data_IF_916469093523
#
_entry.id   IF_916469093523
#
_cell.length_a   1.000
_cell.length_b   1.000
_cell.length_c   1.000
_cell.angle_alpha   90.00
_cell.angle_beta   90.00
_cell.angle_gamma   90.00
#
_symmetry.space_group_name_H-M   'P 1'
#
loop_
_entity.id
_entity.type
_entity.pdbx_description
1 polymer ?
#
# COMPACT_ATOMS: atom_id res chain seq x y z
N UNK A 1 63.62 24.55 33.18
CA UNK A 1 63.85 24.97 31.94
C UNK A 1 64.47 23.82 31.22
N UNK A 2 64.14 23.23 29.72
CA UNK A 2 63.18 23.94 28.49
C UNK A 2 61.66 23.54 28.56
N UNK A 3 61.06 23.90 27.42
CA UNK A 3 60.47 25.04 27.33
C UNK A 3 59.35 24.29 26.46
N UNK A 4 58.20 25.37 26.62
CA UNK A 4 56.68 25.42 26.06
C UNK A 4 56.62 24.54 24.51
N UNK A 5 55.61 23.56 24.48
CA UNK A 5 55.22 23.22 23.47
C UNK A 5 54.26 24.22 22.71
N UNK A 6 54.91 24.77 21.75
CA UNK A 6 53.43 25.38 20.91
C UNK A 6 52.81 24.16 20.11
N UNK A 7 51.73 23.72 20.57
CA UNK A 7 50.40 23.19 19.73
C UNK A 7 49.34 23.92 19.48
N UNK A 8 49.43 24.43 18.70
CA UNK A 8 48.28 24.80 17.56
C UNK A 8 47.16 24.52 18.03
N UNK A 9 46.63 25.87 18.29
CA UNK A 9 44.72 25.94 18.24
C UNK A 9 44.38 25.29 16.64
N UNK A 10 44.09 24.12 16.86
CA UNK A 10 42.83 23.66 16.09
C UNK A 10 41.79 24.67 15.97
N UNK A 11 41.19 24.85 15.40
CA UNK A 11 40.18 25.70 15.41
C UNK A 11 38.82 25.24 15.27
N UNK A 12 38.09 24.89 16.43
CA UNK A 12 36.90 24.32 16.21
C UNK A 12 35.88 25.53 15.66
N UNK A 13 36.10 25.19 14.44
CA UNK A 13 35.25 25.38 13.40
C UNK A 13 34.50 24.36 12.61
N UNK A 14 33.94 23.15 13.01
CA UNK A 14 32.98 22.23 12.98
C UNK A 14 32.19 23.34 12.96
N UNK A 15 31.16 23.82 12.11
CA UNK A 15 29.89 24.25 12.03
C UNK A 15 29.11 22.54 11.77
N UNK A 16 28.94 22.76 13.00
CA UNK A 16 27.57 21.24 13.08
C UNK A 16 26.03 21.32 12.23
N UNK A 17 26.55 21.06 10.90
CA UNK A 17 25.31 20.61 10.13
C UNK A 17 24.47 19.95 10.54
N UNK A 18 23.33 20.63 11.48
CA UNK A 18 22.24 19.66 11.66
C UNK A 18 21.39 19.12 10.60
N UNK A 19 22.08 17.68 10.50
CA UNK A 19 21.52 16.95 9.18
C UNK A 19 19.76 16.82 9.91
N UNK A 20 19.18 17.71 9.20
CA UNK A 20 17.79 17.61 8.88
C UNK A 20 17.05 16.51 9.40
N UNK A 21 16.97 16.02 10.13
CA UNK A 21 16.41 14.02 10.24
C UNK A 21 14.58 14.40 9.30
N UNK A 22 14.51 14.03 7.98
CA UNK A 22 13.48 14.29 7.42
C UNK A 22 12.70 13.09 8.12
N UNK A 23 11.30 13.49 8.46
CA UNK A 23 10.01 13.05 9.43
C UNK A 23 9.90 11.54 8.41
N UNK A 24 9.99 10.92 8.62
CA UNK A 24 9.70 9.11 8.24
C UNK A 24 8.55 9.18 7.25
N UNK A 25 9.09 8.83 6.44
CA UNK A 25 7.68 8.60 4.92
C UNK A 25 6.18 7.40 5.66
N UNK A 26 5.45 8.19 5.94
CA UNK A 26 4.22 7.48 6.65
C UNK A 26 3.77 6.09 5.45
N UNK A 27 3.54 5.06 6.50
CA UNK A 27 3.98 3.71 5.78
C UNK A 27 2.24 3.57 5.32
N UNK A 28 2.31 3.16 3.79
CA UNK A 28 1.35 2.51 3.34
C UNK A 28 0.41 1.99 4.44
N UNK A 29 -1.12 1.73 4.36
CA UNK A 29 -1.90 1.33 4.83
C UNK A 29 -1.72 -0.24 4.90
N UNK A 30 -1.79 -1.00 3.93
CA UNK A 30 -1.22 -2.10 3.88
C UNK A 30 -0.42 -2.98 4.29
N UNK A 31 1.26 -2.03 4.41
CA UNK A 31 1.63 -2.75 4.94
C UNK A 31 1.15 -2.67 6.58
N UNK A 32 1.00 -1.83 7.28
CA UNK A 32 0.15 -1.35 8.60
C UNK A 32 -0.67 -2.19 9.01
N UNK A 33 -1.48 -3.00 8.00
CA UNK A 33 -2.30 -3.52 7.97
C UNK A 33 -1.54 -5.40 7.88
N UNK A 34 -0.55 -5.49 7.44
CA UNK A 34 0.62 -6.90 7.52
C UNK A 34 0.88 -6.76 8.41
N UNK A 35 1.66 -5.78 9.65
CA UNK A 35 2.44 -5.64 10.58
C UNK A 35 1.12 -6.31 11.45
N UNK A 36 0.25 -5.65 11.47
CA UNK A 36 -0.88 -6.22 12.64
C UNK A 36 -1.67 -7.60 12.38
N UNK A 37 -1.74 -7.97 10.90
CA UNK A 37 -1.97 -9.14 11.05
C UNK A 37 -1.08 -10.19 11.02
N UNK A 38 0.52 -9.63 11.28
CA UNK A 38 1.52 -10.70 11.62
C UNK A 38 1.70 -10.45 13.23
N UNK A 39 1.45 -9.60 13.75
CA UNK A 39 0.86 -9.82 15.41
C UNK A 39 -0.56 -10.45 15.87
N UNK A 40 -1.28 -10.58 15.18
CA UNK A 40 -2.49 -11.74 15.46
C UNK A 40 -2.32 -12.97 15.13
N UNK A 41 -1.34 -13.02 14.28
CA UNK A 41 -0.66 -14.88 14.33
C UNK A 41 0.17 -15.09 14.91
N UNK A 42 0.88 -14.25 15.67
CA UNK A 42 1.77 -14.41 16.13
C UNK A 42 1.78 -15.45 18.12
N UNK A 43 2.31 -16.45 18.06
CA UNK A 43 1.86 -17.52 18.96
C UNK A 43 2.10 -16.54 20.32
N UNK A 44 3.49 -16.13 20.51
CA UNK A 44 3.93 -15.39 21.32
C UNK A 44 3.45 -13.78 21.88
N UNK A 45 2.39 -13.36 21.86
CA UNK A 45 1.45 -12.24 21.85
C UNK A 45 0.01 -12.39 22.39
N UNK A 46 0.59 -11.50 23.82
CA UNK A 46 -0.68 -11.47 24.89
C UNK A 46 -2.40 -11.61 23.84
N UNK A 47 -3.03 -11.93 24.71
CA UNK A 47 -4.46 -11.91 23.75
C UNK A 47 -5.07 -10.94 24.00
N UNK A 48 -4.91 -9.57 24.99
CA UNK A 48 -5.02 -8.48 24.68
C UNK A 48 -4.37 -7.67 23.89
N UNK A 49 -3.32 -7.96 23.32
CA UNK A 49 -2.66 -7.70 21.90
C UNK A 49 -3.09 -7.72 21.04
N UNK A 50 -3.63 -9.09 20.74
CA UNK A 50 -4.04 -10.24 19.73
C UNK A 50 -5.55 -9.13 19.58
N UNK A 51 -6.32 -8.78 20.41
CA UNK A 51 -7.62 -7.97 20.51
C UNK A 51 -7.53 -6.86 20.00
N UNK A 52 -6.34 -6.15 20.48
CA UNK A 52 -6.51 -5.00 19.72
C UNK A 52 -5.84 -4.34 17.97
N UNK A 53 -4.78 -5.15 17.99
CA UNK A 53 -4.75 -6.03 16.46
C UNK A 53 -5.50 -5.86 15.62
N UNK A 54 -6.80 -6.62 16.72
CA UNK A 54 -8.07 -7.36 15.63
C UNK A 54 -8.53 -5.97 15.28
N UNK A 55 -9.09 -5.19 16.32
CA UNK A 55 -9.40 -4.23 16.34
C UNK A 55 -9.28 -3.13 15.67
N UNK A 56 -8.03 -2.73 15.48
CA UNK A 56 -7.06 -1.96 14.57
C UNK A 56 -7.45 -2.42 12.88
N UNK A 57 -7.54 -3.20 12.80
CA UNK A 57 -7.46 -4.46 11.32
C UNK A 57 -9.17 -3.95 11.02
N UNK A 58 -10.12 -3.98 11.93
CA UNK A 58 -11.05 -3.66 11.24
C UNK A 58 -11.57 -2.42 11.35
N UNK A 59 -10.59 -1.35 12.07
CA UNK A 59 -11.55 -0.35 12.08
C UNK A 59 -10.67 0.48 10.69
N UNK A 60 -9.50 0.05 10.29
CA UNK A 60 -8.80 0.37 9.17
C UNK A 60 -9.84 0.08 7.64
N UNK A 61 -9.85 -1.31 7.90
CA UNK A 61 -10.60 -2.12 6.45
C UNK A 61 -12.24 -1.49 6.87
N UNK A 62 -13.15 -1.00 7.75
CA UNK A 62 -14.10 -0.21 7.51
C UNK A 62 -14.00 1.69 7.36
N UNK A 63 -12.84 1.93 7.88
CA UNK A 63 -12.66 3.12 7.21
C UNK A 63 -12.17 3.67 5.90
N UNK A 64 -11.80 2.41 5.24
CA UNK A 64 -11.64 2.40 4.02
C UNK A 64 -12.31 1.23 2.91
N UNK A 65 -13.52 0.97 3.43
CA UNK A 65 -14.12 0.12 2.68
C UNK A 65 -13.69 -1.45 1.83
N UNK A 66 -12.54 -1.78 2.44
CA UNK A 66 -11.56 -3.04 2.50
C UNK A 66 -12.62 -4.44 2.73
N UNK A 67 -13.71 -4.56 1.51
CA UNK A 67 -14.35 -5.34 1.74
C UNK A 67 -13.58 -6.90 1.38
N UNK A 68 -13.06 -6.78 -0.08
CA UNK A 68 -12.17 -7.86 -0.23
C UNK A 68 -11.43 -8.48 0.26
N UNK A 69 -10.00 -7.29 1.56
CA UNK A 69 -9.76 -7.72 2.45
C UNK A 69 -10.29 -8.17 3.73
N UNK A 70 -11.13 -7.94 4.06
CA UNK A 70 -12.01 -8.19 4.74
C UNK A 70 -12.31 -10.29 4.78
N UNK A 71 -12.71 -10.57 3.32
CA UNK A 71 -13.29 -11.44 3.10
C UNK A 71 -11.60 -12.34 3.21
N UNK A 72 -10.76 -12.31 2.96
CA UNK A 72 -9.08 -12.45 2.83
C UNK A 72 -9.04 -12.96 4.32
N UNK A 73 -9.08 -11.86 5.27
CA UNK A 73 -8.74 -12.60 6.66
C UNK A 73 -9.73 -13.46 6.63
N UNK A 74 -10.93 -13.27 6.74
CA UNK A 74 -12.18 -14.10 7.43
C UNK A 74 -11.52 -15.38 7.10
N UNK A 75 -11.50 -15.52 5.74
CA UNK A 75 -10.85 -17.18 5.11
C UNK A 75 -9.78 -17.54 5.96
N UNK A 76 -8.62 -16.56 6.21
CA UNK A 76 -7.88 -17.31 6.96
C UNK A 76 -7.60 -17.04 8.67
N UNK A 77 -8.57 -16.55 9.12
CA UNK A 77 -8.15 -16.41 10.63
C UNK A 77 -10.06 -16.93 11.55
N UNK A 78 -10.82 -17.60 10.08
CA UNK A 78 -12.20 -18.22 10.68
C UNK A 78 -13.19 -16.84 11.27
N UNK A 79 -12.60 -15.73 11.13
CA UNK A 79 -13.95 -14.79 11.84
C UNK A 79 -15.50 -14.96 11.29
N UNK A 80 -15.85 -14.13 12.25
CA UNK A 80 -17.31 -13.76 11.98
C UNK A 80 -17.77 -12.29 11.78
N UNK A 81 -18.30 -11.88 10.38
CA UNK A 81 -18.23 -10.55 9.73
C UNK A 81 -19.75 -10.21 9.91
N UNK A 82 -19.89 -8.85 10.04
CA UNK A 82 -21.41 -8.57 10.08
C UNK A 82 -21.77 -8.57 8.80
N UNK A 83 -22.25 -9.13 8.07
CA UNK A 83 -23.28 -9.17 6.22
C UNK A 83 -23.96 -7.97 6.39
N UNK A 84 -24.31 -7.12 7.12
CA UNK A 84 -24.61 -6.06 6.38
C UNK A 84 -23.23 -4.82 6.44
N UNK A 85 -22.31 -5.20 7.16
CA UNK A 85 -21.10 -4.07 6.99
C UNK A 85 -20.76 -4.47 5.61
N UNK A 86 -20.37 -5.36 5.37
CA UNK A 86 -19.82 -5.92 4.33
C UNK A 86 -20.47 -5.44 2.74
N UNK A 87 -22.17 -5.62 2.93
CA UNK A 87 -22.66 -5.36 1.52
C UNK A 87 -22.86 -3.91 1.76
N UNK A 88 -22.62 -2.77 2.88
CA UNK A 88 -22.34 -1.87 2.65
C UNK A 88 -20.81 -1.25 2.12
N UNK A 89 -20.13 -2.00 2.37
CA UNK A 89 -18.83 -1.25 1.31
C UNK A 89 -18.56 -2.17 0.60
N UNK A 90 -19.62 -3.10 0.34
CA UNK A 90 -19.79 -3.78 -1.35
C UNK A 90 -20.56 -2.57 -2.19
N UNK A 91 -21.55 -1.88 -1.65
CA UNK A 91 -21.96 -1.25 -1.94
C UNK A 91 -21.38 0.48 -3.00
N UNK A 92 -20.85 0.76 -1.92
CA UNK A 92 -19.67 1.67 -1.44
C UNK A 92 -18.48 1.41 -3.06
N UNK A 93 -18.17 0.18 -2.99
CA UNK A 93 -17.07 -0.13 -3.84
C UNK A 93 -17.50 0.14 -5.18
N UNK A 94 -18.72 -0.58 -5.63
CA UNK A 94 -19.80 -1.17 -6.83
C UNK A 94 -19.77 0.81 -7.51
N UNK A 95 -20.20 1.15 -6.48
CA UNK A 95 -20.54 2.72 -7.03
C UNK A 95 -19.51 2.92 -7.68
N UNK A 96 -18.03 3.31 -6.75
CA UNK A 96 -16.86 3.87 -7.01
C UNK A 96 -16.20 3.50 -8.54
N UNK A 97 -16.49 1.97 -8.42
CA UNK A 97 -16.02 1.00 -9.77
C UNK A 97 -16.55 1.39 -10.98
N UNK A 98 -18.09 1.56 -11.24
CA UNK A 98 -18.97 2.50 -11.92
C UNK A 98 -18.72 3.54 -12.33
N UNK A 99 -18.22 4.64 -11.53
CA UNK A 99 -17.87 5.89 -11.55
C UNK A 99 -16.25 5.85 -12.61
N UNK A 100 -14.97 4.60 -11.95
CA UNK A 100 -14.57 4.49 -12.76
C UNK A 100 -14.29 3.89 -14.24
N UNK A 101 -15.55 3.28 -14.11
CA UNK A 101 -15.57 1.97 -15.60
C UNK A 101 -16.62 3.12 -16.20
N UNK A 102 -17.00 4.02 -16.08
CA UNK A 102 -17.69 5.14 -16.81
C UNK A 102 -16.44 6.26 -17.78
N UNK A 103 -15.57 6.72 -16.55
CA UNK A 103 -14.19 7.16 -16.60
C UNK A 103 -13.33 7.08 -18.09
N UNK A 104 -13.42 5.45 -17.83
CA UNK A 104 -12.15 5.10 -18.72
C UNK A 104 -12.78 4.33 -20.09
N UNK A 105 -14.58 4.10 -20.17
CA UNK A 105 -14.92 3.85 -21.43
C UNK A 105 -15.20 5.47 -22.10
N UNK A 106 -15.34 6.55 -21.44
CA UNK A 106 -15.31 7.63 -22.24
C UNK A 106 -13.98 7.93 -22.55
N UNK A 107 -12.89 7.84 -21.87
CA UNK A 107 -11.71 7.69 -21.97
C UNK A 107 -10.92 7.28 -23.13
N UNK A 108 -11.73 6.24 -23.17
CA UNK A 108 -11.82 4.88 -24.97
C UNK A 108 -12.30 6.00 -25.92
N UNK A 109 -12.96 6.24 -25.55
CA UNK A 109 -14.34 6.60 -26.84
C UNK A 109 -14.29 8.07 -27.30
N UNK A 110 -13.73 8.62 -26.58
CA UNK A 110 -13.69 10.30 -26.85
C UNK A 110 -12.14 11.11 -27.11
N UNK A 111 -11.19 10.37 -25.13
CA UNK A 111 -10.16 10.85 -25.04
C UNK A 111 -9.22 10.07 -25.93
N UNK A 112 -7.95 10.38 -25.48
CA UNK A 112 -6.36 9.97 -26.00
C UNK A 112 -5.73 8.53 -25.12
N UNK A 113 -4.82 8.13 -25.43
CA UNK A 113 -4.57 7.30 -24.84
C UNK A 113 -3.42 7.28 -23.15
N UNK A 114 -3.40 8.55 -23.01
CA UNK A 114 -2.99 9.19 -21.93
C UNK A 114 -3.83 9.52 -21.30
N UNK A 115 -5.22 9.92 -21.22
CA UNK A 115 -6.53 9.89 -20.35
C UNK A 115 -6.76 8.31 -20.15
N UNK A 116 -6.97 7.91 -20.94
CA UNK A 116 -7.04 5.94 -21.10
C UNK A 116 -5.97 5.38 -19.72
N UNK A 117 -5.10 5.80 -20.06
CA UNK A 117 -3.68 5.16 -19.15
C UNK A 117 -4.16 5.48 -17.54
N UNK A 118 -4.49 6.88 -17.49
CA UNK A 118 -4.76 7.77 -15.92
C UNK A 118 -6.07 6.98 -15.65
N UNK A 119 -7.19 6.67 -16.28
CA UNK A 119 -8.61 5.72 -15.96
C UNK A 119 -7.91 4.55 -15.25
N UNK A 120 -7.08 3.70 -16.21
CA UNK A 120 -6.67 2.46 -16.02
C UNK A 120 -5.96 2.41 -14.59
N UNK A 121 -4.90 3.41 -14.11
CA UNK A 121 -4.39 3.79 -13.43
C UNK A 121 -5.01 3.80 -11.60
N UNK A 122 -6.02 4.75 -12.16
CA UNK A 122 -7.01 5.32 -11.03
C UNK A 122 -7.41 3.82 -10.56
N UNK A 123 -8.09 3.41 -11.58
CA UNK A 123 -8.87 1.65 -11.36
C UNK A 123 -7.82 0.66 -10.44
N UNK A 124 -6.86 0.65 -11.10
CA UNK A 124 -5.66 -0.26 -10.15
C UNK A 124 -5.68 0.21 -8.94
N UNK A 125 -5.36 1.65 -8.77
CA UNK A 125 -5.02 2.34 -7.45
C UNK A 125 -6.47 1.99 -6.28
N UNK A 126 -7.68 1.98 -7.04
CA UNK A 126 -8.31 1.89 -6.40
C UNK A 126 -9.13 0.16 -5.75
N UNK A 127 -8.54 -1.05 -6.71
CA UNK A 127 -8.33 -2.18 -5.91
C UNK A 127 -7.13 -2.25 -5.17
N UNK A 128 -6.19 -1.54 -5.38
CA UNK A 128 -5.15 -1.85 -4.05
C UNK A 128 -5.45 -1.10 -3.11
N UNK A 129 -6.41 -0.16 -2.73
CA UNK A 129 -6.36 0.60 -1.61
C UNK A 129 -7.65 -0.41 -0.73
N UNK A 130 -8.90 -0.83 -1.85
CA UNK A 130 -9.49 -2.11 -1.14
C UNK A 130 -9.16 -3.26 -0.95
N UNK A 131 -8.21 -3.76 -1.05
CA UNK A 131 -7.28 -5.08 -0.86
C UNK A 131 -7.56 -5.84 -1.90
N UNK A 132 -8.45 -5.68 -3.31
CA UNK A 132 -8.49 -6.87 -4.17
C UNK A 132 -7.70 -7.30 -4.79
N UNK A 133 -6.86 -8.47 -4.68
CA UNK A 133 -5.34 -8.87 -4.67
C UNK A 133 -5.99 -8.95 -6.05
N UNK A 134 -6.82 -9.83 -6.80
CA UNK A 134 -6.39 -10.49 -8.20
C UNK A 134 -7.11 -9.47 -9.23
N UNK A 135 -8.19 -8.66 -8.83
CA UNK A 135 -8.53 -7.85 -9.81
C UNK A 135 -7.11 -6.38 -9.88
N UNK A 136 -6.55 -6.10 -8.58
CA UNK A 136 -5.37 -5.13 -9.21
C UNK A 136 -4.94 -5.85 -9.98
N UNK A 137 -3.94 -7.04 -9.90
CA UNK A 137 -2.74 -7.42 -10.53
C UNK A 137 -3.92 -7.58 -11.87
N UNK A 138 -4.99 -7.98 -12.26
CA UNK A 138 -5.21 -8.11 -13.67
C UNK A 138 -5.08 -6.74 -14.53
N UNK A 139 -5.31 -5.78 -14.04
CA UNK A 139 -5.59 -4.11 -13.98
C UNK A 139 -4.46 -3.65 -14.14
N UNK A 140 -3.14 -3.89 -13.32
CA UNK A 140 -1.84 -3.81 -13.20
C UNK A 140 -1.35 -4.34 -14.59
N UNK A 141 -1.37 -5.69 -15.28
CA UNK A 141 -0.55 -6.36 -16.24
C UNK A 141 -1.73 -5.33 -17.45
N UNK A 142 -2.74 -5.19 -17.38
CA UNK A 142 -3.13 -4.28 -18.47
C UNK A 142 -2.71 -2.89 -18.64
N UNK A 143 -2.28 -1.85 -17.71
CA UNK A 143 -1.96 -0.54 -17.71
C UNK A 143 -0.66 -1.08 -18.05
N UNK A 144 0.29 -1.73 -17.26
CA UNK A 144 1.92 -2.06 -18.04
C UNK A 144 1.88 -2.25 -19.58
N UNK A 145 1.28 -2.74 -19.90
CA UNK A 145 1.01 -3.01 -21.39
C UNK A 145 0.82 -1.71 -21.85
N UNK A 146 -0.65 -1.01 -21.83
CA UNK A 146 -0.80 0.21 -22.60
C UNK A 146 0.38 1.29 -22.35
N UNK A 147 1.16 1.28 -21.05
CA UNK A 147 1.57 2.46 -20.95
C UNK A 147 3.09 2.32 -21.79
N UNK A 148 3.53 3.11 -22.10
CA UNK A 148 4.88 3.54 -22.95
C UNK A 148 6.62 4.14 -22.08
N UNK A 149 5.73 5.07 -21.33
CA UNK A 149 6.55 6.10 -20.64
C UNK A 149 6.91 4.77 -18.78
N UNK A 150 8.33 5.12 -18.96
CA UNK A 150 9.44 3.87 -18.37
C UNK A 150 8.61 4.79 -16.71
N UNK A 151 8.60 5.72 -16.25
CA UNK A 151 8.00 6.10 -15.16
C UNK A 151 6.49 5.02 -14.00
N UNK A 152 6.08 5.34 -15.08
CA UNK A 152 4.56 5.03 -14.38
C UNK A 152 4.32 3.15 -14.94
N UNK A 153 5.13 2.72 -15.42
CA UNK A 153 5.66 1.24 -15.47
C UNK A 153 6.96 1.23 -14.79
N UNK A 154 7.01 1.85 -13.75
CA UNK A 154 8.05 1.45 -12.45
C UNK A 154 7.06 1.47 -11.25
N UNK A 155 6.23 2.38 -11.61
CA UNK A 155 5.62 2.72 -10.37
C UNK A 155 4.52 1.40 -10.30
N UNK A 156 3.46 1.01 -11.36
CA UNK A 156 3.11 -0.26 -11.19
C UNK A 156 3.91 -1.43 -10.89
N UNK A 157 5.21 -1.87 -11.25
CA UNK A 157 5.86 -2.51 -10.76
C UNK A 157 6.27 -2.42 -9.16
N UNK A 158 6.42 -1.59 -8.75
CA UNK A 158 6.27 -1.01 -6.82
C UNK A 158 4.96 -1.44 -6.41
N UNK A 159 3.85 -0.88 -7.30
CA UNK A 159 2.48 -1.51 -6.44
C UNK A 159 2.58 -2.78 -6.56
N UNK A 160 2.72 -3.61 -7.52
CA UNK A 160 3.16 -4.90 -7.83
C UNK A 160 3.50 -5.86 -6.20
N UNK A 161 4.72 -5.29 -6.19
CA UNK A 161 5.96 -5.69 -5.14
C UNK A 161 5.11 -5.29 -3.68
N UNK A 162 4.62 -4.15 -3.60
CA UNK A 162 3.51 -4.07 -1.93
C UNK A 162 3.00 -4.54 -2.01
N UNK A 163 2.36 -5.03 -2.90
CA UNK A 163 0.96 -6.25 -3.05
C UNK A 163 1.14 -6.85 -2.59
N UNK A 164 2.32 -8.29 -3.18
CA UNK A 164 2.99 -9.50 -2.80
C UNK A 164 3.79 -8.93 -1.12
N UNK A 165 4.23 -8.10 -1.01
CA UNK A 165 4.40 -8.04 0.35
C UNK A 165 3.31 -7.89 1.79
N UNK A 166 2.49 -7.13 1.52
CA UNK A 166 1.37 -6.74 2.32
C UNK A 166 0.74 -8.21 2.22
N UNK A 167 0.45 -8.93 1.12
CA UNK A 167 -0.50 -10.62 1.32
C UNK A 167 0.40 -10.79 1.56
N UNK A 168 1.94 -11.06 1.99
CA UNK A 168 2.62 -12.25 2.20
C UNK A 168 3.00 -12.97 1.29
N UNK A 169 2.73 -13.05 -0.13
CA UNK A 169 3.09 -13.59 -1.18
C UNK A 169 4.30 -13.21 -1.92
N UNK A 170 5.12 -13.78 -1.25
CA UNK A 170 6.53 -13.70 -2.25
C UNK A 170 6.60 -14.21 -3.69
N UNK A 171 5.63 -15.21 -4.37
CA UNK A 171 6.00 -15.07 -5.97
C UNK A 171 5.37 -13.95 -6.66
N UNK A 172 4.44 -13.02 -5.81
CA UNK A 172 3.93 -11.83 -6.65
C UNK A 172 4.69 -11.19 -6.77
N UNK A 173 5.73 -10.85 -5.24
CA UNK A 173 6.18 -10.12 -4.93
C UNK A 173 7.78 -10.29 -5.68
N UNK A 174 8.21 -11.29 -5.82
CA UNK A 174 9.35 -11.69 -6.91
C UNK A 174 9.19 -11.84 -8.03
N UNK A 175 7.76 -11.78 -8.94
CA UNK A 175 7.70 -11.57 -10.55
C UNK A 175 7.27 -9.82 -10.62
N UNK A 176 7.25 -9.47 -9.42
CA UNK A 176 6.77 -7.88 -9.14
C UNK A 176 7.95 -7.23 -10.18
N UNK A 177 9.07 -7.32 -10.89
CA UNK A 177 10.03 -6.64 -11.32
C UNK A 177 10.25 -7.28 -13.08
N UNK A 178 9.09 -7.90 -13.67
CA UNK A 178 9.00 -8.39 -14.77
C UNK A 178 8.28 -7.81 -15.54
#
# INVERSE_FOLDING_TARGET
>A
MPPQTKGTTFRDNEEEEELQIEEPVPMSPLISLLHLRHTYASQYVDESKREEAKAKILKEAYDHNMAPYLRFICESFAWSLEESKMQEMDAVNAKKLEELDARLKDAQENLGDVEVRESLLAKCEHFARIGDLQECLNFNMECSGKTLAAGPKLDLCFQRILLGIAFSDNEIAANGVR
#
